data_IF_592964582198
#
_entry.id   IF_592964582198
#
_cell.length_a   1.000
_cell.length_b   1.000
_cell.length_c   1.000
_cell.angle_alpha   90.00
_cell.angle_beta   90.00
_cell.angle_gamma   90.00
#
_symmetry.space_group_name_H-M   'P 1'
#
loop_
_entity.id
_entity.type
_entity.pdbx_description
1 polymer ?
#
# COMPACT_ATOMS: atom_id res chain seq x y z
N UNK A 1 5.93 2.76 22.27
CA UNK A 1 4.85 4.07 21.42
C UNK A 1 4.01 3.91 21.36
N UNK A 2 2.87 4.42 21.84
CA UNK A 2 1.59 3.97 21.50
C UNK A 2 1.04 4.12 20.06
N UNK A 3 1.19 3.12 19.22
CA UNK A 3 0.70 2.52 17.89
C UNK A 3 -0.49 3.42 17.60
N UNK A 4 -0.39 4.70 17.08
CA UNK A 4 -1.64 5.41 16.95
C UNK A 4 -2.24 4.77 15.63
N UNK A 5 -3.21 4.19 15.85
CA UNK A 5 -3.53 3.71 14.48
C UNK A 5 -5.32 3.90 14.81
N UNK A 6 -5.53 4.56 13.13
CA UNK A 6 -7.43 5.23 13.46
C UNK A 6 -8.18 3.90 13.00
N UNK A 7 -9.27 3.63 13.99
CA UNK A 7 -10.29 2.30 13.48
C UNK A 7 -10.47 2.21 12.38
N UNK A 8 -10.71 0.83 12.01
CA UNK A 8 -10.76 0.24 10.32
C UNK A 8 -12.24 1.15 10.20
N UNK A 9 -12.86 1.57 10.59
CA UNK A 9 -13.94 2.54 10.31
C UNK A 9 -13.67 4.06 10.10
N UNK A 10 -13.18 4.45 10.71
CA UNK A 10 -12.52 5.46 10.44
C UNK A 10 -11.14 5.62 9.08
N UNK A 11 -10.55 4.96 9.22
CA UNK A 11 -9.90 4.35 7.91
C UNK A 11 -10.55 4.00 6.90
N UNK A 12 -11.45 3.60 6.67
CA UNK A 12 -12.42 3.48 5.61
C UNK A 12 -13.06 4.65 5.05
N UNK A 13 -13.28 5.55 5.58
CA UNK A 13 -13.84 6.86 5.34
C UNK A 13 -12.85 7.74 5.87
N UNK A 14 -11.36 7.50 5.71
CA UNK A 14 -10.99 8.54 5.36
C UNK A 14 -10.22 9.21 3.54
N UNK A 15 -10.52 8.39 3.14
CA UNK A 15 -11.04 8.88 1.56
C UNK A 15 -11.47 9.89 1.01
N UNK A 16 -12.67 10.03 1.74
CA UNK A 16 -13.93 10.95 1.87
C UNK A 16 -13.22 12.39 2.45
N UNK A 17 -12.10 12.48 3.61
CA UNK A 17 -11.60 14.09 4.04
C UNK A 17 -10.78 14.29 2.53
N UNK A 18 -9.52 13.30 2.14
CA UNK A 18 -9.01 14.16 1.01
C UNK A 18 -9.94 13.85 -0.29
N UNK A 19 -11.16 13.75 -0.74
CA UNK A 19 -11.75 14.03 -1.70
C UNK A 19 -10.98 12.73 -3.19
N UNK A 20 -10.82 11.58 -2.09
CA UNK A 20 -10.41 10.46 -3.03
C UNK A 20 -10.79 9.29 -2.96
N UNK A 21 -11.17 8.70 -3.88
CA UNK A 21 -12.14 7.31 -4.22
C UNK A 21 -11.07 6.30 -3.73
N UNK A 22 -9.72 5.97 -3.46
CA UNK A 22 -8.93 5.34 -2.22
C UNK A 22 -7.81 6.14 -2.01
N UNK A 23 -7.55 5.29 -0.59
CA UNK A 23 -6.36 5.49 0.09
C UNK A 23 -5.81 4.51 -0.28
N UNK A 24 -4.02 4.91 -0.86
CA UNK A 24 -3.09 4.13 -0.80
C UNK A 24 -1.88 4.03 -0.03
N UNK A 25 -1.73 3.26 0.29
CA UNK A 25 -0.58 2.88 1.63
C UNK A 25 0.86 2.53 1.14
N UNK A 26 2.03 3.22 1.21
CA UNK A 26 3.44 2.61 0.69
C UNK A 26 4.35 2.69 1.35
N UNK A 27 4.93 2.14 1.95
CA UNK A 27 6.53 2.03 2.45
C UNK A 27 7.12 3.16 3.46
N UNK A 28 7.61 4.29 1.99
CA UNK A 28 7.84 5.01 2.17
C UNK A 28 7.74 6.35 1.57
N UNK A 29 8.32 7.71 1.14
CA UNK A 29 7.92 9.02 0.72
C UNK A 29 8.52 8.71 -0.62
N UNK A 30 9.72 7.63 -1.08
CA UNK A 30 10.23 7.62 -2.23
C UNK A 30 9.30 6.42 -3.20
N UNK A 31 8.24 5.64 -2.78
CA UNK A 31 7.55 5.39 -3.43
C UNK A 31 5.91 6.33 -3.78
N UNK A 32 6.24 7.25 -3.36
CA UNK A 32 4.69 8.03 -3.13
C UNK A 32 4.47 8.41 -5.01
N UNK A 33 5.68 9.01 -5.09
CA UNK A 33 6.23 9.59 -6.63
C UNK A 33 6.06 8.17 -7.84
N UNK A 34 6.14 7.04 -7.28
CA UNK A 34 5.65 5.89 -7.90
C UNK A 34 4.89 5.95 -8.19
N UNK A 35 4.07 5.72 -7.31
CA UNK A 35 2.74 5.09 -7.17
C UNK A 35 1.72 6.28 -7.71
N UNK A 36 1.84 7.61 -7.68
CA UNK A 36 0.90 8.01 -7.66
C UNK A 36 1.16 8.75 -9.64
N UNK A 37 2.31 8.77 -10.37
CA UNK A 37 2.09 8.40 -11.25
C UNK A 37 1.86 7.42 -11.94
N UNK A 38 1.87 6.45 -11.50
CA UNK A 38 1.34 4.49 -12.19
C UNK A 38 -0.11 4.98 -11.79
N UNK A 39 -1.05 5.38 -10.78
CA UNK A 39 -2.10 5.79 -10.48
C UNK A 39 -3.06 6.92 -11.33
N UNK A 40 -2.20 7.90 -11.51
CA UNK A 40 -2.24 8.98 -12.82
C UNK A 40 -2.57 8.58 -14.18
N UNK A 41 -1.83 7.24 -14.48
CA UNK A 41 -1.51 6.92 -15.94
C UNK A 41 -2.34 5.76 -16.21
N UNK A 42 -2.35 5.10 -14.95
CA UNK A 42 -3.37 3.54 -15.30
C UNK A 42 -4.97 3.63 -15.02
N UNK A 43 -5.01 4.52 -14.58
CA UNK A 43 -6.70 4.70 -14.22
C UNK A 43 -6.88 6.34 -14.00
N UNK A 44 -8.41 6.61 -14.10
CA UNK A 44 -8.56 8.12 -14.01
C UNK A 44 -9.35 8.03 -12.20
N UNK A 45 -9.07 7.02 -11.53
CA UNK A 45 -9.60 6.95 -9.84
C UNK A 45 -8.59 8.71 -9.43
N UNK A 46 -9.09 9.10 -9.10
CA UNK A 46 -8.03 9.85 -7.87
C UNK A 46 -8.01 9.11 -6.21
N UNK A 47 -7.06 8.94 -6.09
CA UNK A 47 -6.47 8.21 -5.14
C UNK A 47 -5.44 9.03 -3.90
N UNK A 48 -5.47 8.74 -3.38
CA UNK A 48 -4.64 9.63 -2.19
C UNK A 48 -3.49 8.88 -1.86
N UNK A 49 -2.01 9.36 -1.93
CA UNK A 49 -1.08 8.28 -1.34
C UNK A 49 -0.49 8.93 -0.05
N UNK A 50 -0.20 7.93 0.68
CA UNK A 50 0.09 8.17 1.93
C UNK A 50 1.05 7.02 2.66
N UNK A 51 2.51 7.69 3.13
CA UNK A 51 3.89 6.99 3.57
C UNK A 51 3.16 6.55 5.32
N UNK A 52 3.31 5.30 4.96
CA UNK A 52 3.71 4.66 6.83
C UNK A 52 4.71 5.25 7.68
N UNK A 53 5.56 5.17 7.17
CA UNK A 53 7.10 5.87 7.44
C UNK A 53 7.96 3.99 7.79
N UNK A 54 7.78 3.22 7.01
CA UNK A 54 8.26 2.03 6.61
C UNK A 54 7.88 0.35 6.57
N UNK A 55 8.46 0.00 6.36
CA UNK A 55 8.00 -1.85 6.24
C UNK A 55 7.28 -2.31 7.67
N UNK A 56 7.88 -2.14 8.69
CA UNK A 56 7.04 -2.26 9.64
C UNK A 56 5.74 -1.67 10.09
N UNK A 57 5.48 -0.80 9.62
CA UNK A 57 4.08 -0.44 10.05
C UNK A 57 3.48 -0.66 8.79
N UNK A 58 3.98 -0.54 7.44
CA UNK A 58 3.30 -1.26 6.01
C UNK A 58 2.33 -2.52 6.62
N UNK A 59 3.58 -3.32 7.27
CA UNK A 59 3.17 -4.99 7.85
C UNK A 59 1.63 -5.04 8.63
N UNK A 60 1.53 -3.60 9.84
CA UNK A 60 0.33 -3.57 10.29
C UNK A 60 -1.00 -3.34 9.75
N UNK A 61 -0.95 -2.58 8.20
CA UNK A 61 -1.49 -2.01 7.36
C UNK A 61 -2.10 -3.34 6.65
N UNK A 62 -1.16 -4.64 6.71
CA UNK A 62 -1.42 -5.22 5.50
C UNK A 62 -2.14 -6.78 6.44
N UNK A 63 -2.19 -6.77 7.85
CA UNK A 63 -2.19 -7.82 8.65
C UNK A 63 -3.91 -7.11 8.97
N UNK A 64 -4.23 -6.08 9.43
CA UNK A 64 -5.73 -5.15 9.26
C UNK A 64 -6.38 -5.24 8.20
N UNK A 65 -5.77 -5.07 6.86
CA UNK A 65 -6.40 -4.95 5.57
C UNK A 65 -7.40 -6.75 5.58
N UNK A 66 -6.63 -7.55 5.85
CA UNK A 66 -7.15 -8.78 5.72
C UNK A 66 -7.98 -8.83 6.95
N UNK A 67 -7.81 -8.61 8.03
CA UNK A 67 -8.29 -9.01 9.87
C UNK A 67 -9.65 -8.17 9.70
N UNK A 68 -9.38 -6.96 9.85
CA UNK A 68 -10.63 -5.87 9.57
C UNK A 68 -11.32 -5.29 8.67
N UNK A 69 -11.13 -5.98 7.35
CA UNK A 69 -11.87 -5.80 5.94
C UNK A 69 -11.40 -4.66 5.93
N UNK A 70 -10.07 -3.80 5.53
CA UNK A 70 -9.92 -2.06 5.64
C UNK A 70 -10.18 -2.23 3.98
N UNK A 71 -10.79 -1.18 3.74
CA UNK A 71 -11.05 -0.84 2.55
C UNK A 71 -9.69 0.33 1.70
N UNK A 72 -8.73 0.21 1.89
CA UNK A 72 -7.22 0.81 1.51
C UNK A 72 -6.61 0.01 0.61
N UNK A 73 -6.06 0.45 -0.54
CA UNK A 73 -4.75 0.06 -1.43
C UNK A 73 -3.27 -0.17 -0.76
N UNK A 74 -2.64 -1.32 -0.68
CA UNK A 74 -1.57 -1.40 -0.35
C UNK A 74 -0.78 -1.56 -1.48
N UNK A 75 0.36 -0.47 -1.28
CA UNK A 75 1.18 -0.52 -2.40
C UNK A 75 2.38 -0.42 -1.66
N UNK A 76 3.34 -1.69 -2.57
CA UNK A 76 4.55 -2.13 -1.87
C UNK A 76 5.41 -2.62 -3.22
N UNK A 77 6.77 -2.86 -3.02
CA UNK A 77 7.85 -2.92 -3.91
C UNK A 77 8.04 -4.74 -4.09
N UNK A 78 8.11 -4.75 -4.99
CA UNK A 78 8.32 -6.44 -5.28
C UNK A 78 9.50 -6.83 -4.12
N UNK A 79 10.84 -6.07 -4.21
CA UNK A 79 11.30 -6.56 -2.99
C UNK A 79 10.93 -6.45 -1.54
N UNK A 80 10.18 -5.89 -1.61
CA UNK A 80 9.14 -6.49 -0.12
C UNK A 80 8.99 -8.11 0.04
N UNK A 81 9.38 -8.81 -0.56
CA UNK A 81 9.45 -10.15 -0.34
C UNK A 81 10.33 -10.64 0.90
N UNK A 82 10.89 -9.88 1.86
CA UNK A 82 11.18 -10.58 3.11
C UNK A 82 10.06 -11.02 3.71
N UNK A 83 8.85 -10.80 3.25
CA UNK A 83 7.57 -11.65 4.23
C UNK A 83 7.22 -12.94 3.12
N UNK A 84 8.39 -13.76 2.80
CA UNK A 84 7.32 -15.15 2.33
C UNK A 84 6.61 -15.28 3.66
N UNK A 85 5.27 -15.04 3.52
CA UNK A 85 4.01 -16.19 3.18
C UNK A 85 3.15 -16.03 1.85
N UNK A 86 3.10 -16.75 1.07
CA UNK A 86 2.53 -16.67 -0.31
C UNK A 86 0.95 -16.65 0.03
N UNK A 87 0.58 -16.41 1.09
CA UNK A 87 -1.13 -16.70 1.40
C UNK A 87 -1.46 -15.14 1.72
N UNK A 88 -0.70 -14.01 1.26
CA UNK A 88 -1.68 -12.68 1.36
C UNK A 88 -1.66 -12.24 -0.13
N UNK A 89 -2.75 -13.29 -0.64
CA UNK A 89 -3.48 -12.88 -2.23
C UNK A 89 -4.79 -11.96 -2.34
N UNK A 90 -4.54 -10.94 -0.97
CA UNK A 90 -5.83 -9.76 -1.27
C UNK A 90 -5.46 -9.17 -2.44
N UNK A 91 -7.02 -8.79 -3.11
CA UNK A 91 -6.91 -8.26 -4.73
C UNK A 91 -6.80 -6.40 -3.98
N UNK A 92 -6.54 -5.58 -2.83
CA UNK A 92 -6.08 -4.61 -2.41
C UNK A 92 -4.44 -4.34 -2.32
N UNK A 93 -3.37 -5.47 -2.48
CA UNK A 93 -2.51 -5.62 -2.33
C UNK A 93 -1.86 -5.58 -3.79
N UNK A 94 -1.08 -4.25 -4.11
CA UNK A 94 -0.79 -4.22 -5.37
C UNK A 94 1.31 -4.13 -5.38
N UNK A 95 1.58 -5.13 -5.81
CA UNK A 95 3.08 -4.83 -5.97
C UNK A 95 3.83 -4.53 -7.23
N UNK A 96 4.75 -3.74 -7.34
CA UNK A 96 5.40 -3.75 -8.77
C UNK A 96 6.06 -4.78 -8.99
N UNK A 97 6.60 -4.94 -10.65
CA UNK A 97 7.44 -6.37 -10.66
C UNK A 97 8.98 -5.90 -11.50
N UNK A 98 9.00 -4.69 -11.01
CA UNK A 98 10.23 -4.22 -11.71
C UNK A 98 11.52 -5.19 -10.70
N UNK A 99 11.58 -4.77 -9.85
CA UNK A 99 12.79 -5.49 -8.68
C UNK A 99 13.37 -7.17 -9.41
N UNK A 100 12.10 -7.70 -10.00
CA UNK A 100 12.40 -9.14 -10.39
C UNK A 100 13.18 -9.36 -11.91
N UNK A 101 13.56 -8.73 -12.59
CA UNK A 101 14.23 -8.67 -13.95
C UNK A 101 15.87 -8.31 -13.85
N UNK A 102 16.42 -8.00 -12.41
CA UNK A 102 17.69 -7.53 -12.32
C UNK A 102 18.60 -8.32 -12.27
N UNK A 103 17.68 -9.70 -11.63
CA UNK A 103 18.42 -11.07 -11.33
C UNK A 103 19.15 -12.16 -12.90
N UNK A 104 18.74 -11.58 -13.86
CA UNK A 104 19.27 -12.63 -15.18
C UNK A 104 20.35 -11.93 -16.11
N UNK A 105 20.57 -10.82 -15.68
CA UNK A 105 22.24 -10.06 -16.53
C UNK A 105 23.35 -10.06 -15.85
N UNK A 106 23.84 -11.46 -15.47
CA UNK A 106 25.30 -11.51 -15.22
C UNK A 106 25.77 -13.10 -15.56
#
# INVERSE_FOLDING_TARGET
MDDFHYSAEAENVMNLFYQAEAMVYVEGPDDICFWEIIFNKASSLKVEIKDVGGCEELKKYIDRVTDEDLQIIIACDADFTTFENEENADSRIVKNLWSLHRKHIY
#
